data_IF_325602674048
#
_entry.id   IF_325602674048
#
_cell.length_a   1.000
_cell.length_b   1.000
_cell.length_c   1.000
_cell.angle_alpha   90.00
_cell.angle_beta   90.00
_cell.angle_gamma   90.00
#
_symmetry.space_group_name_H-M   'P 1'
#
loop_
_entity.id
_entity.type
_entity.pdbx_description
1 polymer ?
#
# COMPACT_ATOMS: atom_id res chain seq x y z
N UNK A 1 -8.88 -18.56 15.37
CA UNK A 1 -7.93 -17.42 15.47
C UNK A 1 -8.43 -16.41 14.18
N UNK A 2 -8.14 -15.11 14.63
CA UNK A 2 -8.43 -13.91 13.90
C UNK A 2 -7.72 -14.01 12.91
N UNK A 3 -8.03 -13.67 11.26
CA UNK A 3 -6.99 -13.45 10.05
C UNK A 3 -5.51 -12.42 10.29
N UNK A 4 -6.12 -11.38 10.87
CA UNK A 4 -4.67 -10.70 11.37
C UNK A 4 -3.88 -11.13 12.70
N UNK A 5 -4.55 -12.13 13.68
CA UNK A 5 -3.37 -12.76 14.33
C UNK A 5 -2.56 -13.92 13.57
N UNK A 6 -3.41 -14.59 12.77
CA UNK A 6 -2.40 -15.84 12.08
C UNK A 6 -1.25 -15.03 11.50
N UNK A 7 -1.91 -13.91 10.50
CA UNK A 7 -0.69 -12.93 9.75
C UNK A 7 0.46 -12.53 10.43
N UNK A 8 0.45 -12.00 11.47
CA UNK A 8 0.95 -11.79 12.70
C UNK A 8 1.86 -12.48 13.13
N UNK A 9 1.78 -13.72 13.27
CA UNK A 9 2.25 -14.84 13.64
C UNK A 9 3.13 -15.62 12.54
N UNK A 10 2.65 -15.74 11.19
CA UNK A 10 3.93 -15.89 10.27
C UNK A 10 4.57 -15.05 9.53
N UNK A 11 4.16 -13.76 10.13
CA UNK A 11 5.55 -12.73 9.52
C UNK A 11 6.50 -12.99 10.95
N UNK A 12 6.32 -12.85 11.80
CA UNK A 12 7.19 -13.13 12.95
C UNK A 12 7.86 -14.59 12.95
N UNK A 13 7.02 -15.81 12.60
CA UNK A 13 8.39 -16.94 11.99
C UNK A 13 8.98 -16.65 10.95
N UNK A 14 9.24 -15.64 10.02
CA UNK A 14 10.27 -15.63 9.22
C UNK A 14 11.49 -14.85 9.83
N UNK A 15 10.93 -14.22 10.91
CA UNK A 15 12.40 -13.67 11.78
C UNK A 15 13.47 -14.61 12.21
N UNK A 16 14.82 -14.41 12.17
CA UNK A 16 15.97 -14.96 12.49
C UNK A 16 15.50 -15.38 14.19
N UNK A 17 16.14 -16.37 14.86
CA UNK A 17 16.20 -16.03 16.36
C UNK A 17 16.85 -15.13 17.08
N UNK A 18 17.75 -14.44 16.46
CA UNK A 18 18.37 -13.22 16.45
C UNK A 18 17.67 -12.27 16.59
N UNK A 19 16.66 -11.99 16.01
CA UNK A 19 15.62 -10.81 16.08
C UNK A 19 15.38 -9.90 16.83
N UNK A 20 15.87 -8.51 17.06
CA UNK A 20 15.47 -7.93 17.65
C UNK A 20 14.04 -7.33 17.56
N UNK A 21 13.92 -6.24 18.48
CA UNK A 21 12.42 -5.33 18.30
C UNK A 21 12.15 -4.59 17.20
N UNK A 22 13.54 -3.95 16.55
CA UNK A 22 13.13 -2.89 15.82
C UNK A 22 12.95 -3.82 14.17
N UNK A 23 13.70 -5.70 14.14
CA UNK A 23 13.58 -6.02 13.18
C UNK A 23 11.69 -6.70 12.68
N UNK A 24 11.30 -6.91 13.83
CA UNK A 24 9.75 -7.34 14.03
C UNK A 24 9.07 -6.06 13.26
N UNK A 25 9.41 -4.58 14.13
CA UNK A 25 8.36 -3.17 13.60
C UNK A 25 8.85 -3.25 12.00
N UNK A 26 10.42 -3.33 11.38
CA UNK A 26 10.62 -3.23 10.50
C UNK A 26 10.14 -4.51 9.41
N UNK A 27 9.58 -5.58 9.44
CA UNK A 27 8.54 -6.59 9.09
C UNK A 27 7.40 -6.19 8.34
N UNK A 28 6.64 -5.58 9.83
CA UNK A 28 5.24 -5.17 9.96
C UNK A 28 5.05 -3.55 9.21
N UNK A 29 5.95 -3.32 9.52
CA UNK A 29 5.86 -2.03 8.32
C UNK A 29 6.03 -1.75 6.88
N UNK A 30 6.94 -3.37 6.29
CA UNK A 30 7.00 -4.01 4.69
C UNK A 30 6.00 -4.23 4.62
N UNK A 31 4.88 -5.31 5.35
CA UNK A 31 4.24 -5.53 5.59
C UNK A 31 2.69 -4.87 5.20
N UNK A 32 2.49 -3.86 5.87
CA UNK A 32 1.49 -2.97 6.07
C UNK A 32 2.17 -2.07 4.20
N UNK A 33 2.98 -1.53 3.99
CA UNK A 33 2.80 -0.88 2.88
C UNK A 33 2.50 -1.96 1.63
N UNK A 34 3.81 -3.35 2.02
CA UNK A 34 3.03 -4.22 0.59
C UNK A 34 1.22 -4.01 0.31
N UNK A 35 0.69 -3.93 1.67
CA UNK A 35 -1.04 -4.21 1.96
C UNK A 35 -1.59 -3.08 1.00
N UNK A 36 -1.30 -1.86 1.52
CA UNK A 36 -1.60 -0.68 0.65
C UNK A 36 -0.72 -0.47 -0.99
N UNK A 37 0.02 -1.20 -0.94
CA UNK A 37 0.04 -1.12 -2.77
C UNK A 37 -0.82 -1.81 -3.70
N UNK A 38 -0.94 -3.09 -2.58
CA UNK A 38 -2.44 -3.92 -3.54
C UNK A 38 -3.74 -3.65 -3.27
N UNK A 39 -4.03 -3.05 -2.17
CA UNK A 39 -5.15 -1.90 -1.92
C UNK A 39 -5.24 -1.07 -3.14
N UNK A 40 -4.30 -0.45 -3.46
CA UNK A 40 -3.71 1.03 -4.47
C UNK A 40 -4.16 -0.02 -5.90
N UNK A 41 -3.62 -1.25 -6.55
CA UNK A 41 -3.61 -1.72 -7.42
C UNK A 41 -5.28 -2.28 -7.74
N UNK A 42 -5.55 -2.84 -6.74
CA UNK A 42 -7.34 -2.77 -6.97
C UNK A 42 -7.98 -2.27 -6.82
N UNK A 43 -7.80 -1.08 -6.39
CA UNK A 43 -8.65 0.81 -6.70
C UNK A 43 -8.15 0.78 -8.06
N UNK A 44 -6.78 0.34 -8.56
CA UNK A 44 -6.96 1.19 -10.31
C UNK A 44 -7.10 0.12 -10.87
N UNK A 45 -7.41 -1.18 -10.75
CA UNK A 45 -8.19 -2.10 -11.54
C UNK A 45 -9.62 -1.76 -11.95
N UNK A 46 -10.11 -1.61 -10.77
CA UNK A 46 -11.32 -1.10 -10.46
C UNK A 46 -12.11 -0.05 -11.65
N UNK A 47 -10.89 0.89 -11.75
CA UNK A 47 -11.26 2.23 -12.57
C UNK A 47 -11.27 3.42 -11.81
N UNK A 48 -11.12 3.17 -10.00
CA UNK A 48 -10.68 4.07 -9.14
C UNK A 48 -9.81 5.24 -8.81
N UNK A 49 -8.71 5.12 -9.77
CA UNK A 49 -7.62 5.89 -10.20
C UNK A 49 -8.67 7.31 -10.99
N UNK A 50 -8.87 7.98 -9.24
CA UNK A 50 -8.93 9.21 -9.56
C UNK A 50 -10.02 9.77 -10.64
N UNK A 51 -11.19 10.18 -10.30
CA UNK A 51 -12.67 10.93 -11.43
C UNK A 51 -11.89 11.85 -11.81
N UNK A 52 -12.55 11.74 -13.61
CA UNK A 52 -11.22 12.29 -14.71
C UNK A 52 -11.34 14.02 -14.35
N UNK A 53 -12.64 14.66 -13.68
CA UNK A 53 -12.18 15.60 -13.09
C UNK A 53 -10.53 15.90 -11.86
N UNK A 54 -10.37 15.34 -11.51
CA UNK A 54 -9.25 15.14 -10.46
C UNK A 54 -7.63 15.22 -11.55
N UNK A 55 -8.26 13.83 -12.63
CA UNK A 55 -7.28 13.74 -13.33
C UNK A 55 -6.60 15.22 -14.16
N UNK A 56 -8.04 16.04 -14.65
CA UNK A 56 -7.92 17.59 -14.95
C UNK A 56 -6.96 18.19 -14.25
N UNK A 57 -7.84 18.54 -12.59
CA UNK A 57 -7.33 19.24 -11.86
C UNK A 57 -5.81 19.31 -11.64
N UNK A 58 -5.15 17.59 -11.77
CA UNK A 58 -3.47 17.69 -11.47
C UNK A 58 -3.06 18.37 -12.70
N UNK A 59 -3.08 17.99 -13.92
CA UNK A 59 -2.64 18.65 -15.04
C UNK A 59 -2.58 20.13 -15.30
N UNK A 60 -3.33 20.52 -14.80
CA UNK A 60 -3.66 21.77 -14.96
C UNK A 60 -2.44 22.21 -13.38
N UNK A 61 -2.33 22.26 -12.37
CA UNK A 61 -1.71 22.19 -11.60
C UNK A 61 -0.09 22.81 -11.86
N UNK A 62 0.37 22.19 -13.61
CA UNK A 62 1.50 22.15 -14.19
C UNK A 62 0.78 22.95 -15.43
N UNK A 63 -0.59 23.33 -15.56
CA UNK A 63 -0.13 24.31 -16.70
C UNK A 63 -0.50 23.56 -17.66
N UNK A 64 -0.87 22.39 -17.55
CA UNK A 64 -1.09 21.44 -18.59
C UNK A 64 -2.52 21.13 -19.42
N UNK A 65 -2.86 21.99 -20.33
CA UNK A 65 -4.49 21.63 -21.07
C UNK A 65 -4.51 20.28 -21.68
N UNK A 66 -5.32 19.50 -20.60
CA UNK A 66 -5.91 18.27 -21.41
C UNK A 66 -7.23 18.06 -22.24
N UNK A 67 -7.23 19.54 -22.58
CA UNK A 67 -8.89 19.28 -23.45
C UNK A 67 -8.76 19.86 -24.69
N UNK A 68 -6.89 20.19 -24.92
CA UNK A 68 -6.60 20.69 -26.22
C UNK A 68 -6.00 19.09 -27.15
#
# INVERSE_FOLDING_TARGET
MSAIKHHAQTLIDTLPDTAGWQDVVRVVEAASFQAAVLDGIAAADQGAITAPAQVTALFARWGVDVTA
#
